data_IF_062261340855
#
_entry.id   IF_062261340855
#
_cell.length_a   1.000
_cell.length_b   1.000
_cell.length_c   1.000
_cell.angle_alpha   90.00
_cell.angle_beta   90.00
_cell.angle_gamma   90.00
#
_symmetry.space_group_name_H-M   'P 1'
#
loop_
_entity.id
_entity.type
_entity.pdbx_description
1 polymer ?
#
# COMPACT_ATOMS: atom_id res chain seq x y z
N UNK A 1 -17.76 -8.03 -2.87
CA UNK A 1 -16.56 -7.32 -1.98
C UNK A 1 -17.78 -6.66 -1.28
N UNK A 2 -16.92 -7.18 0.02
CA UNK A 2 -17.62 -7.53 1.54
C UNK A 2 -17.88 -5.65 1.78
N UNK A 3 -19.56 -5.47 2.78
CA UNK A 3 -18.96 -4.34 3.14
C UNK A 3 -18.23 -3.45 3.81
N UNK A 4 -17.79 -4.40 4.81
CA UNK A 4 -16.33 -3.75 5.57
C UNK A 4 -15.05 -3.20 4.70
N UNK A 5 -14.60 -3.74 3.32
CA UNK A 5 -13.70 -3.15 2.44
C UNK A 5 -14.41 -1.97 1.84
N UNK A 6 -15.71 -2.19 1.12
CA UNK A 6 -16.24 -0.84 0.34
C UNK A 6 -16.06 0.30 1.67
N UNK A 7 -15.96 0.07 3.18
CA UNK A 7 -16.36 1.47 4.26
C UNK A 7 -14.90 1.65 3.62
N UNK A 8 -13.91 0.90 3.61
CA UNK A 8 -12.53 1.91 3.18
C UNK A 8 -12.27 2.05 2.56
N UNK A 9 -12.96 1.95 1.03
CA UNK A 9 -12.63 2.75 -0.30
C UNK A 9 -13.07 4.45 -0.15
N UNK A 10 -12.61 5.18 -1.06
CA UNK A 10 -11.27 4.84 -1.52
C UNK A 10 -10.25 4.99 -0.59
N UNK A 11 -9.14 4.90 -0.69
CA UNK A 11 -7.85 4.56 -0.17
C UNK A 11 -7.16 5.75 -0.07
N UNK A 12 -6.85 5.98 0.70
CA UNK A 12 -5.50 7.18 0.60
C UNK A 12 -4.63 7.10 -0.28
N UNK A 13 -4.23 7.26 -0.89
CA UNK A 13 -2.53 7.02 -2.24
C UNK A 13 -1.39 6.55 -1.14
N UNK A 14 -1.10 7.24 -0.11
CA UNK A 14 0.10 6.39 0.31
C UNK A 14 -0.33 5.44 1.20
N UNK A 15 -1.49 5.41 1.20
CA UNK A 15 -2.02 3.75 2.17
C UNK A 15 -2.08 2.58 1.21
N UNK A 16 -2.66 2.64 0.02
CA UNK A 16 -2.71 2.32 -1.49
C UNK A 16 -1.30 1.55 -1.57
N UNK A 17 -0.26 2.75 -1.86
CA UNK A 17 1.16 2.43 -1.87
C UNK A 17 2.09 1.47 -1.02
N UNK A 18 1.61 1.80 0.67
CA UNK A 18 1.79 1.25 1.25
C UNK A 18 1.74 -0.48 1.24
N UNK A 19 0.41 -0.76 0.91
CA UNK A 19 -0.45 -2.23 1.02
C UNK A 19 0.14 -2.68 -0.45
N UNK A 20 0.36 -2.03 -1.28
CA UNK A 20 1.31 -2.83 -2.40
C UNK A 20 2.90 -3.10 -2.38
N UNK A 21 3.61 -2.51 -1.45
CA UNK A 21 4.44 -2.93 -0.85
C UNK A 21 5.47 -3.70 -0.26
N UNK A 22 3.90 -3.97 0.83
CA UNK A 22 3.74 -5.43 1.32
C UNK A 22 3.20 -6.40 0.98
N UNK A 23 2.87 -6.91 -0.22
CA UNK A 23 2.01 -7.64 -1.12
C UNK A 23 3.08 -8.93 -1.02
N UNK A 24 4.49 -8.75 -1.19
CA UNK A 24 5.11 -9.98 -1.73
C UNK A 24 6.37 -10.22 -0.04
N UNK A 25 6.08 -8.96 0.66
CA UNK A 25 7.32 -9.53 1.86
C UNK A 25 6.93 -8.63 2.86
N UNK A 26 7.15 -8.77 3.95
CA UNK A 26 7.38 -8.13 5.12
C UNK A 26 8.47 -6.63 5.17
N UNK A 27 7.91 -6.05 5.51
CA UNK A 27 9.05 -4.74 5.42
C UNK A 27 9.25 -3.97 6.64
N UNK A 28 10.19 -3.58 6.90
CA UNK A 28 10.53 -2.13 8.23
C UNK A 28 9.96 -1.13 7.28
N UNK A 29 9.58 0.38 8.11
CA UNK A 29 9.46 1.22 7.85
C UNK A 29 10.16 2.32 6.56
N UNK A 30 11.73 2.01 6.41
CA UNK A 30 12.70 2.40 5.98
C UNK A 30 12.66 1.70 4.21
N UNK A 31 12.86 0.67 4.86
CA UNK A 31 12.20 -0.04 3.08
C UNK A 31 10.70 -0.35 2.60
N UNK A 32 9.69 0.59 3.38
CA UNK A 32 8.57 0.87 2.40
C UNK A 32 8.74 1.85 1.89
N UNK A 33 9.38 2.83 2.14
CA UNK A 33 9.85 4.53 1.93
C UNK A 33 10.48 4.10 0.81
N UNK A 34 11.60 3.08 0.91
CA UNK A 34 12.75 2.77 -0.77
C UNK A 34 11.46 1.73 -1.60
N UNK A 35 10.99 1.13 -1.49
CA UNK A 35 10.53 0.33 -2.14
C UNK A 35 9.24 1.12 -2.98
N UNK A 36 8.67 1.78 -2.19
CA UNK A 36 8.09 2.58 -3.20
C UNK A 36 8.00 3.47 -4.31
N UNK A 37 9.29 4.50 -3.36
CA UNK A 37 10.19 5.07 -4.34
C UNK A 37 10.61 4.51 -6.02
N UNK A 38 11.04 2.86 -5.45
CA UNK A 38 11.25 2.33 -6.62
C UNK A 38 10.15 1.98 -7.85
N UNK A 39 8.65 1.51 -7.39
CA UNK A 39 8.31 1.11 -8.19
C UNK A 39 7.25 2.25 -8.42
N UNK A 40 7.26 3.62 -8.11
CA UNK A 40 7.05 4.30 -8.82
C UNK A 40 7.87 5.62 -9.65
N UNK A 41 9.26 4.73 -9.17
CA UNK A 41 9.81 5.59 -10.63
C UNK A 41 10.36 7.11 -9.55
N UNK A 42 10.33 6.91 -8.68
CA UNK A 42 10.55 8.66 -7.81
C UNK A 42 9.61 9.28 -7.63
N UNK A 43 7.99 8.91 -8.41
CA UNK A 43 6.90 9.95 -8.66
C UNK A 43 6.65 10.04 -7.51
N UNK A 44 6.45 9.06 -6.23
CA UNK A 44 6.32 9.18 -5.01
C UNK A 44 7.38 8.83 -3.99
N UNK A 45 7.68 10.01 -3.05
CA UNK A 45 8.93 9.74 -1.99
C UNK A 45 7.98 10.18 -0.85
N UNK A 46 7.28 8.97 0.01
CA UNK A 46 6.80 9.10 1.69
C UNK A 46 8.13 9.73 1.85
N UNK A 47 7.29 10.77 3.05
CA UNK A 47 8.42 11.28 4.10
C UNK A 47 8.00 10.49 5.25
N UNK A 48 8.77 10.47 6.25
CA UNK A 48 8.72 9.55 7.24
C UNK A 48 7.56 9.57 8.03
N UNK A 49 6.96 11.62 8.19
CA UNK A 49 5.72 11.41 8.63
C UNK A 49 4.93 11.34 8.36
N UNK A 50 4.68 11.16 6.85
CA UNK A 50 3.48 10.85 6.68
C UNK A 50 3.57 8.96 6.62
N UNK A 51 4.81 8.47 5.96
CA UNK A 51 4.83 6.84 6.16
C UNK A 51 3.90 6.72 8.01
N UNK A 52 4.76 7.27 9.10
CA UNK A 52 4.25 6.53 10.35
C UNK A 52 2.90 7.55 10.60
N UNK A 53 2.35 8.41 10.51
CA UNK A 53 0.69 8.37 10.24
C UNK A 53 0.10 7.31 9.55
N UNK A 54 0.63 6.91 8.49
CA UNK A 54 -0.49 6.19 7.47
C UNK A 54 -0.29 4.69 8.08
N UNK A 55 0.71 4.35 8.71
CA UNK A 55 1.06 2.72 9.52
C UNK A 55 -0.02 2.86 10.61
N UNK A 56 0.39 4.21 11.29
CA UNK A 56 -0.75 4.09 13.00
C UNK A 56 -2.22 3.79 12.24
N UNK A 57 -3.06 4.51 11.49
CA UNK A 57 -4.25 4.46 11.04
C UNK A 57 -4.17 2.80 9.93
N UNK A 58 -3.21 2.04 9.55
CA UNK A 58 -3.26 1.16 9.00
C UNK A 58 -3.21 -0.23 10.13
N UNK A 59 -2.85 0.36 10.88
CA UNK A 59 -2.73 -1.12 12.54
C UNK A 59 -4.12 -0.55 12.62
N UNK A 60 -4.32 0.52 13.36
CA UNK A 60 -5.88 0.80 13.85
C UNK A 60 -6.43 0.17 13.33
N UNK A 61 -7.11 0.02 11.68
CA UNK A 61 -7.75 -0.45 10.74
C UNK A 61 -7.61 -1.75 10.37
N UNK A 62 -6.60 -2.55 10.90
CA UNK A 62 -6.87 -3.91 10.78
C UNK A 62 -5.75 -4.54 8.96
N UNK A 63 -5.69 -3.17 8.58
CA UNK A 63 -4.95 -3.67 7.31
C UNK A 63 -3.34 -3.90 7.25
N UNK A 64 -2.61 -3.75 8.23
CA UNK A 64 -1.38 -4.41 8.44
C UNK A 64 -1.12 -4.43 9.74
N UNK A 65 -0.15 -5.72 9.96
CA UNK A 65 0.19 -6.13 11.64
C UNK A 65 1.80 -5.71 11.76
N UNK A 66 1.99 -5.76 12.55
CA UNK A 66 3.23 -5.07 13.21
C UNK A 66 3.95 -7.03 13.14
N UNK A 67 4.76 -7.38 12.90
CA UNK A 67 5.35 -8.93 13.18
C UNK A 67 7.32 -8.95 13.31
N UNK A 68 7.45 -10.12 14.17
CA UNK A 68 8.48 -10.15 14.61
C UNK A 68 9.37 -10.82 13.78
N UNK A 69 8.92 -11.72 12.54
CA UNK A 69 9.61 -12.01 11.47
C UNK A 69 10.45 -11.44 11.28
N UNK A 70 11.65 -11.42 10.91
CA UNK A 70 12.86 -10.94 10.05
C UNK A 70 13.46 -11.46 8.67
N UNK A 71 13.51 -10.89 7.69
CA UNK A 71 14.10 -11.71 6.62
C UNK A 71 15.35 -12.07 7.18
N UNK A 72 16.06 -10.74 7.50
CA UNK A 72 17.83 -11.11 8.04
C UNK A 72 18.07 -10.84 9.53
N UNK A 73 17.56 -11.26 10.16
CA UNK A 73 17.97 -11.26 11.82
C UNK A 73 19.44 -10.88 12.17
N UNK A 74 20.41 -11.49 11.24
CA UNK A 74 21.73 -11.40 11.59
C UNK A 74 22.20 -10.17 11.27
N UNK A 75 21.55 -9.32 10.20
CA UNK A 75 21.62 -7.78 9.93
C UNK A 75 21.16 -6.88 9.80
N UNK A 76 20.13 -7.44 11.01
CA UNK A 76 19.29 -6.23 11.60
C UNK A 76 19.07 -5.59 12.52
N UNK A 77 18.72 -4.30 12.62
CA UNK A 77 18.44 -3.90 13.67
C UNK A 77 17.30 -4.19 14.32
N UNK A 78 17.60 -4.50 15.56
CA UNK A 78 16.62 -5.06 16.47
C UNK A 78 15.26 -4.24 16.96
N UNK A 79 15.82 -2.99 16.66
CA UNK A 79 14.76 -1.76 16.83
C UNK A 79 14.21 -1.49 15.71
N UNK A 80 14.33 -2.10 14.74
CA UNK A 80 12.99 -1.83 13.61
C UNK A 80 12.08 -2.88 13.76
N UNK A 81 10.72 -2.43 13.23
CA UNK A 81 10.01 -2.73 13.37
C UNK A 81 9.01 -2.88 11.87
N UNK A 82 8.33 -4.13 11.72
CA UNK A 82 8.20 -4.48 10.35
C UNK A 82 6.77 -5.39 10.20
N UNK A 83 6.44 -4.88 9.08
CA UNK A 83 4.78 -4.99 9.00
C UNK A 83 4.82 -5.79 7.68
N UNK A 84 3.52 -6.43 8.16
CA UNK A 84 2.95 -7.51 7.35
C UNK A 84 1.46 -6.92 6.84
N UNK A 85 1.18 -7.21 5.41
CA UNK A 85 -0.21 -6.95 5.05
C UNK A 85 -0.89 -8.20 5.69
N UNK A 86 -2.51 -7.47 5.90
CA UNK A 86 -2.96 -8.89 6.56
C UNK A 86 -4.45 -9.06 5.01
N UNK A 87 -4.94 -9.93 5.60
CA UNK A 87 -6.31 -10.42 4.57
C UNK A 87 -6.85 -9.14 3.96
N UNK A 88 -7.58 -8.16 5.38
CA UNK A 88 -8.23 -7.42 4.86
C UNK A 88 -7.83 -6.59 4.47
N UNK A 89 -6.41 -6.18 4.57
CA UNK A 89 -5.64 -5.23 3.56
C UNK A 89 -5.18 -5.68 2.41
N UNK A 90 -5.14 -7.12 1.88
CA UNK A 90 -4.94 -7.85 0.38
C UNK A 90 -6.40 -7.25 0.11
N UNK A 91 -7.51 -7.20 0.55
CA UNK A 91 -8.79 -7.38 0.01
C UNK A 91 -8.84 -6.11 -0.19
N UNK A 92 -8.58 -5.21 0.72
CA UNK A 92 -8.66 -3.26 0.16
C UNK A 92 -7.98 -2.94 -0.56
N UNK A 93 -7.05 -3.54 -0.95
CA UNK A 93 -6.07 -3.19 -2.25
C UNK A 93 -6.75 -3.76 -3.38
N UNK A 94 -7.19 -4.81 -3.40
CA UNK A 94 -8.24 -5.35 -4.62
C UNK A 94 -8.79 -4.82 -5.14
N UNK A 95 -9.57 -3.92 -4.12
CA UNK A 95 -10.62 -3.34 -4.04
C UNK A 95 -10.52 -2.15 -4.32
N UNK A 96 -9.25 -1.44 -4.35
CA UNK A 96 -8.91 -0.37 -4.88
C UNK A 96 -8.59 -0.31 -6.15
N UNK A 97 -7.76 -1.76 -6.27
CA UNK A 97 -7.41 -1.65 -7.87
C UNK A 97 -8.63 -1.60 -8.64
N UNK A 98 -9.87 -2.61 -7.86
CA UNK A 98 -10.89 -2.90 -8.92
C UNK A 98 -11.85 -0.86 -9.03
N UNK A 99 -11.47 -0.15 -8.06
CA UNK A 99 -12.26 0.75 -8.31
C UNK A 99 -11.55 1.99 -9.21
N UNK A 100 -9.92 1.61 -9.04
CA UNK A 100 -9.47 2.84 -10.42
C UNK A 100 -9.33 2.14 -11.66
N UNK A 101 -10.00 0.48 -11.92
CA UNK A 101 -10.04 0.28 -13.25
C UNK A 101 -11.25 0.62 -13.65
N UNK A 102 -12.16 0.87 -12.55
CA UNK A 102 -14.09 1.16 -13.26
C UNK A 102 -13.65 2.64 -13.65
N UNK A 103 -13.17 3.14 -12.80
CA UNK A 103 -12.79 5.04 -13.04
C UNK A 103 -12.02 5.02 -14.48
N UNK A 104 -10.73 4.35 -14.66
CA UNK A 104 -10.31 4.43 -15.92
C UNK A 104 -11.39 4.50 -17.08
N UNK A 105 -12.08 3.43 -16.73
CA UNK A 105 -13.00 2.77 -18.31
C UNK A 105 -14.04 3.76 -18.57
N UNK A 106 -14.25 4.33 -16.61
CA UNK A 106 -15.03 5.56 -17.41
C UNK A 106 -14.46 6.61 -18.29
N UNK A 107 -13.46 7.26 -17.72
CA UNK A 107 -12.52 8.53 -17.75
C UNK A 107 -12.51 7.79 -19.52
N UNK A 108 -12.47 6.65 -19.85
CA UNK A 108 -12.47 6.33 -21.36
C UNK A 108 -13.42 6.73 -22.18
N UNK A 109 -14.68 6.56 -21.69
CA UNK A 109 -16.10 6.49 -22.40
C UNK A 109 -16.52 8.36 -22.33
N UNK A 110 -15.67 9.21 -21.33
CA UNK A 110 -15.52 10.46 -21.82
C UNK A 110 -14.61 10.84 -22.69
N UNK A 111 -13.75 10.11 -23.17
CA UNK A 111 -13.11 10.48 -24.10
C UNK A 111 -11.48 11.33 -23.51
N UNK A 112 -11.60 11.09 -22.03
CA UNK A 112 -10.30 11.17 -21.15
C UNK A 112 -8.91 10.59 -21.01
N UNK A 113 -9.22 9.63 -21.00
CA UNK A 113 -8.03 8.47 -20.68
C UNK A 113 -7.10 8.43 -21.82
N UNK A 114 -5.78 8.49 -21.01
CA UNK A 114 -4.25 8.39 -22.05
C UNK A 114 -4.66 7.13 -23.04
N UNK A 115 -3.85 7.04 -24.45
CA UNK A 115 -3.81 6.55 -25.24
C UNK A 115 -2.89 5.03 -24.32
N UNK A 116 -3.63 3.99 -25.08
CA UNK A 116 -2.76 2.82 -24.65
C UNK A 116 -1.59 2.91 -25.47
N UNK A 117 -0.07 3.32 -24.72
CA UNK A 117 0.98 2.68 -25.80
C UNK A 117 1.60 1.22 -25.27
N UNK A 118 0.90 0.57 -26.27
CA UNK A 118 1.23 -0.87 -26.01
C UNK A 118 2.77 -1.87 -25.89
#
# INVERSE_FOLDING_TARGET
MSEDVKALLPLQPATFHILLSLTDEDRHGYAIILEVTRRTQGELKLSAGTLYRSIQRMLEAGLIVETRSRPAPELDDERRRYYRITPLGRAAAEGEAGRLRDLLKMARLCGIAPRTTG
#
